data_IF_354611740897
#
_entry.id   IF_354611740897
#
_cell.length_a   1.000
_cell.length_b   1.000
_cell.length_c   1.000
_cell.angle_alpha   90.00
_cell.angle_beta   90.00
_cell.angle_gamma   90.00
#
_symmetry.space_group_name_H-M   'P 1'
#
loop_
_entity.id
_entity.type
_entity.pdbx_description
1 polymer ?
#
# COMPACT_ATOMS: atom_id res chain seq x y z
N UNK A 1 -4.58 6.65 0.87
CA UNK A 1 -3.91 7.87 0.94
C UNK A 1 -4.14 9.28 1.34
N UNK A 2 -5.50 9.70 0.76
CA UNK A 2 -6.02 10.44 1.79
C UNK A 2 -6.33 10.24 3.57
N UNK A 3 -6.85 9.08 3.40
CA UNK A 3 -7.18 8.34 4.54
C UNK A 3 -6.22 8.97 5.95
N UNK A 4 -4.61 8.57 5.44
CA UNK A 4 -3.52 8.47 5.92
C UNK A 4 -2.83 10.20 5.97
N UNK A 5 -3.38 10.99 5.62
CA UNK A 5 -3.27 11.76 5.08
C UNK A 5 -1.67 12.36 4.70
N UNK A 6 -1.55 11.38 3.71
CA UNK A 6 -0.14 11.46 2.82
C UNK A 6 1.18 11.14 3.65
N UNK A 7 0.83 10.40 5.40
CA UNK A 7 1.99 10.47 6.09
C UNK A 7 2.14 8.88 6.26
N UNK A 8 3.58 8.55 5.87
CA UNK A 8 4.01 7.21 6.07
C UNK A 8 3.60 6.17 6.99
N UNK A 9 3.90 7.01 8.56
CA UNK A 9 3.79 5.91 9.78
C UNK A 9 2.01 5.72 9.57
N UNK A 10 0.96 6.67 9.26
CA UNK A 10 -0.38 6.25 8.86
C UNK A 10 -0.54 5.66 8.45
N UNK A 11 -0.42 5.53 7.19
CA UNK A 11 -0.19 4.43 6.07
C UNK A 11 0.22 3.52 6.17
N UNK A 12 1.78 2.83 6.69
CA UNK A 12 2.19 1.65 7.04
C UNK A 12 1.49 0.95 7.56
N UNK A 13 1.02 1.83 9.47
CA UNK A 13 0.50 0.97 10.28
C UNK A 13 -1.03 0.71 10.21
N UNK A 14 -1.34 1.54 9.22
CA UNK A 14 -2.88 1.26 9.17
C UNK A 14 -3.15 -0.02 7.84
N UNK A 15 -2.00 -0.11 7.01
CA UNK A 15 -1.48 -1.87 5.85
C UNK A 15 -0.86 -2.37 7.09
N UNK A 16 -0.43 -2.38 7.94
CA UNK A 16 0.40 -3.38 9.16
C UNK A 16 1.44 -4.03 7.93
N UNK A 17 2.43 -2.89 7.48
CA UNK A 17 3.49 -3.30 7.09
C UNK A 17 4.48 -3.33 8.08
N UNK A 18 5.44 -4.07 8.27
CA UNK A 18 6.64 -3.65 8.75
C UNK A 18 7.61 -2.87 8.45
N UNK A 19 7.87 -2.10 9.00
CA UNK A 19 9.15 -1.20 8.58
C UNK A 19 10.64 -1.62 8.15
N UNK A 20 11.29 -1.01 7.42
CA UNK A 20 12.45 -1.51 6.85
C UNK A 20 13.62 -1.49 8.26
N UNK A 21 14.26 -2.62 8.94
CA UNK A 21 14.98 -2.92 9.95
C UNK A 21 16.02 -1.17 10.03
N UNK A 22 16.93 -0.72 8.73
CA UNK A 22 17.63 0.46 8.74
C UNK A 22 17.25 1.60 8.00
N UNK A 23 15.87 1.60 7.59
CA UNK A 23 15.74 2.99 6.17
C UNK A 23 14.33 2.88 7.17
N UNK A 24 13.71 2.66 7.83
CA UNK A 24 12.18 2.66 8.14
C UNK A 24 11.04 2.62 7.13
N UNK A 25 10.10 3.31 7.40
CA UNK A 25 8.91 3.35 6.20
C UNK A 25 9.54 3.46 4.83
N UNK A 26 8.50 2.87 3.91
CA UNK A 26 8.78 3.82 2.08
C UNK A 26 8.78 4.97 2.49
N UNK A 27 9.52 5.55 1.73
CA UNK A 27 9.51 7.44 1.70
C UNK A 27 8.41 7.69 0.70
N UNK A 28 7.53 6.92 -0.25
CA UNK A 28 6.15 7.55 -1.25
C UNK A 28 6.01 5.53 -1.55
N UNK A 29 4.71 5.60 -2.34
CA UNK A 29 4.60 4.83 -3.34
C UNK A 29 4.17 5.70 -4.58
N UNK A 30 3.91 4.32 -5.54
CA UNK A 30 3.46 4.79 -6.87
C UNK A 30 2.28 4.47 -7.14
N UNK A 31 1.60 5.09 -7.95
CA UNK A 31 0.03 5.43 -8.63
C UNK A 31 -0.05 4.12 -9.93
N UNK A 32 -0.92 3.75 -9.80
CA UNK A 32 -0.92 2.37 -10.82
C UNK A 32 -2.14 2.86 -12.24
N UNK A 33 -2.46 2.55 -13.15
CA UNK A 33 -3.50 2.20 -14.09
C UNK A 33 -3.61 0.69 -14.02
N UNK A 34 -4.86 0.65 -13.91
CA UNK A 34 -5.53 -1.28 -14.35
C UNK A 34 -5.54 -0.85 -15.98
N UNK A 35 -5.13 -1.88 -17.19
CA UNK A 35 -4.84 -1.74 -18.38
C UNK A 35 -5.85 -2.20 -18.80
N UNK A 36 -6.59 -3.15 -18.19
CA UNK A 36 -7.25 -4.47 -18.50
C UNK A 36 -8.26 -5.27 -17.54
N UNK A 37 -9.23 -5.68 -17.62
CA UNK A 37 -9.83 -6.49 -16.62
C UNK A 37 -9.27 -7.39 -16.13
N UNK A 38 -8.59 -6.96 -14.67
CA UNK A 38 -7.70 -7.52 -14.04
C UNK A 38 -8.56 -8.17 -12.40
N UNK A 39 -8.18 -9.95 -12.42
CA UNK A 39 -9.24 -10.79 -11.37
C UNK A 39 -7.94 -10.00 -10.44
N UNK A 40 -8.56 -9.46 -8.95
CA UNK A 40 -7.90 -8.91 -7.71
C UNK A 40 -8.89 -9.66 -6.43
N UNK A 41 -8.01 -9.53 -5.22
CA UNK A 41 -8.31 -10.05 -4.27
C UNK A 41 -8.43 -8.79 -3.71
N UNK A 42 -9.65 -8.76 -2.25
CA UNK A 42 -9.82 -7.66 -1.80
C UNK A 42 -10.10 -7.90 -0.67
N UNK A 43 -9.43 -6.99 0.57
CA UNK A 43 -9.51 -7.49 2.25
C UNK A 43 -8.99 -6.42 2.58
N UNK A 44 -10.28 -6.17 3.96
CA UNK A 44 -9.25 -5.07 5.13
C UNK A 44 -8.05 -5.37 5.39
N UNK A 45 -7.46 -5.13 6.13
CA UNK A 45 -6.17 -5.03 6.92
C UNK A 45 -5.99 -5.45 8.29
N UNK A 46 -6.09 -7.20 8.67
CA UNK A 46 -5.97 -6.65 10.53
C UNK A 46 -5.43 -8.15 10.66
N UNK A 47 -4.44 -8.79 9.67
CA UNK A 47 -3.83 -10.35 10.34
C UNK A 47 -2.87 -9.80 10.97
N UNK A 48 -1.47 -8.57 11.07
CA UNK A 48 -0.82 -8.73 11.75
C UNK A 48 -1.14 -7.21 12.56
N UNK A 49 -2.06 -7.93 14.07
CA UNK A 49 -1.60 -6.26 14.92
C UNK A 49 -0.87 -5.86 15.52
N UNK A 50 0.28 -6.52 15.40
CA UNK A 50 1.68 -6.43 16.52
C UNK A 50 2.76 -5.11 15.42
N UNK A 51 1.85 -4.89 14.27
CA UNK A 51 2.47 -4.41 13.31
C UNK A 51 1.84 -2.74 12.83
N UNK A 52 0.22 -2.67 13.81
CA UNK A 52 -0.11 -1.57 13.70
C UNK A 52 -1.69 -1.80 13.75
N UNK A 53 -2.29 -0.83 13.70
CA UNK A 53 -4.18 -0.86 14.20
C UNK A 53 -4.77 -1.43 12.95
N UNK A 54 -4.06 -1.20 11.51
CA UNK A 54 -5.04 -1.90 10.69
C UNK A 54 -6.23 -0.88 9.81
N UNK A 55 -7.14 -1.84 9.78
CA UNK A 55 -8.13 -1.20 9.17
C UNK A 55 -7.85 -0.29 7.81
N UNK A 56 -7.35 -0.83 7.17
CA UNK A 56 -6.77 0.57 5.89
C UNK A 56 -7.52 -1.05 4.55
N UNK A 57 -7.92 -0.88 3.50
CA UNK A 57 -8.15 -1.74 3.01
C UNK A 57 -6.80 -2.18 1.63
N UNK A 58 -6.33 -3.23 1.15
CA UNK A 58 -5.61 -3.67 -0.07
C UNK A 58 -6.08 -4.47 -0.82
N UNK A 59 -5.66 -4.26 -1.98
CA UNK A 59 -5.44 -5.07 -2.82
C UNK A 59 -4.62 -5.64 -3.28
N UNK A 60 -5.32 -6.84 -3.55
CA UNK A 60 -3.55 -7.92 -4.55
C UNK A 60 -4.16 -8.22 -5.95
N UNK A 61 -2.78 -7.92 -6.81
CA UNK A 61 -2.80 -7.92 -7.95
C UNK A 61 -2.09 -8.96 -8.65
N UNK A 62 -2.46 -10.70 -8.69
CA UNK A 62 -1.68 -11.37 -9.19
C UNK A 62 -0.86 -10.46 -11.06
N UNK A 63 0.69 -10.71 -11.09
CA UNK A 63 1.30 -10.43 -12.51
C UNK A 63 1.09 -8.41 -12.61
N UNK A 64 1.05 -8.12 -11.21
CA UNK A 64 0.86 -6.27 -12.21
C UNK A 64 1.31 -5.98 -12.58
N UNK A 65 3.22 -6.77 -12.90
CA UNK A 65 4.03 -5.46 -13.55
C UNK A 65 3.64 -6.20 -15.19
N UNK A 66 2.76 -6.79 -15.29
CA UNK A 66 2.39 -6.74 -16.73
C UNK A 66 0.94 -6.55 -17.00
N UNK A 67 0.31 -6.32 -15.85
CA UNK A 67 -1.37 -5.69 -15.97
C UNK A 67 -1.54 -4.02 -15.39
N UNK A 68 -0.54 -3.90 -14.60
CA UNK A 68 -0.72 -2.30 -14.58
C UNK A 68 0.94 -1.83 -14.84
N UNK A 69 0.26 -0.47 -15.12
CA UNK A 69 0.59 0.93 -15.90
C UNK A 69 1.36 1.84 -14.34
N UNK A 70 2.56 2.29 -14.14
CA UNK A 70 3.15 3.07 -12.95
C UNK A 70 2.44 4.39 -14.31
N UNK A 71 2.24 5.71 -13.14
CA UNK A 71 1.81 6.54 -13.25
C UNK A 71 3.24 7.64 -13.17
N UNK A 72 2.41 7.72 -11.51
CA UNK A 72 3.56 8.71 -10.87
C UNK A 72 3.88 8.03 -9.31
N UNK A 73 5.26 8.62 -9.09
CA UNK A 73 4.97 9.04 -7.33
C UNK A 73 4.36 9.40 -6.74
N UNK A 74 3.95 9.15 -5.31
CA UNK A 74 3.65 9.86 -4.36
C UNK A 74 4.89 10.19 -3.47
N UNK A 75 5.11 11.35 -2.56
CA UNK A 75 6.20 11.33 -1.87
C UNK A 75 4.97 11.25 -0.54
N UNK A 76 5.53 10.39 0.79
CA UNK A 76 5.03 10.55 1.85
C UNK A 76 5.55 11.39 2.93
N UNK A 77 5.10 11.87 3.71
CA UNK A 77 4.94 12.97 5.11
C UNK A 77 5.82 11.82 5.99
#
# INVERSE_FOLDING_TARGET
MERSGYNAEKLFSGLQVAPHPDYGYRPGVTAYEVMEDTPAAFGITRANPHLGEGGLPQLYVLDFQVKLKPLYSIKLE
#
